data_IF_464223051676
#
_entry.id   IF_464223051676
#
_cell.length_a   1.000
_cell.length_b   1.000
_cell.length_c   1.000
_cell.angle_alpha   90.00
_cell.angle_beta   90.00
_cell.angle_gamma   90.00
#
_symmetry.space_group_name_H-M   'P 1'
#
loop_
_entity.id
_entity.type
_entity.pdbx_description
1 polymer ?
#
# COMPACT_ATOMS: atom_id res chain seq x y z
N UNK A 1 -3.40 -11.83 6.12
CA UNK A 1 -4.42 -10.44 6.88
C UNK A 1 -5.31 -10.18 6.02
N UNK A 2 -4.51 -9.92 4.26
CA UNK A 2 -5.99 -10.07 3.11
C UNK A 2 -6.71 -10.96 3.13
N UNK A 3 -6.63 -12.03 2.64
CA UNK A 3 -7.86 -13.41 2.49
C UNK A 3 -7.68 -13.89 3.52
N UNK A 4 -6.92 -14.00 4.49
CA UNK A 4 -6.35 -15.06 5.91
C UNK A 4 -5.54 -15.81 5.84
N UNK A 5 -5.63 -17.26 6.28
CA UNK A 5 -5.26 -18.18 6.06
C UNK A 5 -5.34 -18.87 5.22
N UNK A 6 -4.22 -19.72 4.43
CA UNK A 6 -4.43 -20.44 3.00
C UNK A 6 -5.81 -21.38 3.60
N UNK A 7 -6.82 -21.76 2.26
CA UNK A 7 -7.34 -23.00 2.36
C UNK A 7 -9.13 -22.85 3.03
N UNK A 8 -8.85 -21.52 4.16
CA UNK A 8 -9.87 -21.63 5.60
C UNK A 8 -10.17 -20.27 5.23
N UNK A 9 -9.82 -19.43 4.58
CA UNK A 9 -9.59 -18.07 5.00
C UNK A 9 -10.02 -17.19 5.97
N UNK A 10 -10.09 -18.03 7.06
CA UNK A 10 -10.33 -17.19 8.49
C UNK A 10 -9.35 -16.30 8.97
N UNK A 11 -9.90 -15.27 9.35
CA UNK A 11 -9.10 -13.91 9.87
C UNK A 11 -8.37 -13.07 8.39
N UNK A 12 -9.44 -13.42 7.72
CA UNK A 12 -9.20 -12.53 6.73
C UNK A 12 -9.82 -10.58 7.01
N UNK A 13 -9.42 -9.53 6.66
CA UNK A 13 -9.69 -8.36 7.07
C UNK A 13 -9.89 -7.63 5.67
N UNK A 14 -9.57 -8.72 4.30
CA UNK A 14 -9.87 -7.95 2.75
C UNK A 14 -11.24 -7.76 3.21
N UNK A 15 -12.23 -8.37 3.21
CA UNK A 15 -13.50 -8.21 3.15
C UNK A 15 -14.29 -6.81 3.85
N UNK A 16 -13.57 -6.78 4.93
CA UNK A 16 -13.79 -5.90 5.87
C UNK A 16 -13.53 -4.48 5.72
N UNK A 17 -12.40 -4.01 5.31
CA UNK A 17 -11.75 -3.33 5.09
C UNK A 17 -12.44 -2.36 3.20
N UNK A 18 -12.91 -3.21 2.97
CA UNK A 18 -13.64 -3.56 1.32
C UNK A 18 -14.96 -2.53 1.85
N UNK A 19 -15.57 -3.38 2.73
CA UNK A 19 -17.08 -2.85 2.71
C UNK A 19 -17.13 -1.74 3.74
N UNK A 20 -16.13 -1.33 4.04
CA UNK A 20 -16.13 -0.36 5.20
C UNK A 20 -15.42 0.87 4.06
N UNK A 21 -14.82 0.49 2.69
CA UNK A 21 -14.19 1.78 2.23
C UNK A 21 -12.91 2.31 2.76
N UNK A 22 -12.16 1.39 3.55
CA UNK A 22 -10.64 2.06 3.23
C UNK A 22 -10.16 2.15 2.38
N UNK A 23 -9.38 3.41 2.58
CA UNK A 23 -8.51 3.74 1.29
C UNK A 23 -7.28 3.00 0.69
N UNK A 24 -6.06 3.42 2.32
CA UNK A 24 -4.83 3.09 2.38
C UNK A 24 -4.89 1.90 3.34
N UNK A 25 -4.26 0.78 3.26
CA UNK A 25 -3.93 0.44 4.02
C UNK A 25 -2.51 -0.16 4.58
N UNK A 26 -1.84 0.60 5.46
CA UNK A 26 -0.59 0.83 6.01
C UNK A 26 -0.15 -0.80 6.51
N UNK A 27 1.26 -1.41 6.71
CA UNK A 27 1.66 -2.64 6.76
C UNK A 27 3.39 -2.53 7.68
N UNK A 28 3.76 -3.25 8.00
CA UNK A 28 5.31 -3.32 8.78
C UNK A 28 5.44 -4.85 8.63
N UNK A 29 6.36 -5.09 9.54
CA UNK A 29 7.02 -6.40 9.69
C UNK A 29 8.16 -6.80 8.75
N UNK A 30 7.67 -6.88 7.80
CA UNK A 30 8.72 -6.82 6.60
C UNK A 30 9.71 -5.59 6.39
N UNK A 31 11.05 -6.03 6.72
CA UNK A 31 12.41 -4.50 6.59
C UNK A 31 12.26 -4.23 5.86
N UNK A 32 11.28 -3.45 4.52
CA UNK A 32 11.24 -3.66 3.64
C UNK A 32 10.39 -1.75 3.04
N UNK A 33 10.44 -1.45 1.96
CA UNK A 33 9.07 -0.93 1.47
C UNK A 33 8.71 -1.39 0.17
N UNK A 34 7.00 -1.43 -0.06
CA UNK A 34 6.47 -2.02 -1.09
C UNK A 34 5.24 -1.84 -1.14
N UNK A 35 5.17 -0.60 -2.25
CA UNK A 35 3.83 -0.06 -2.78
C UNK A 35 3.16 -1.21 -3.95
N UNK A 36 1.63 -1.37 -3.36
CA UNK A 36 0.85 -2.19 -4.20
C UNK A 36 0.10 -1.47 -5.10
N UNK A 37 -0.66 -1.75 -6.34
CA UNK A 37 -1.65 -1.12 -6.90
C UNK A 37 -2.52 -1.03 -5.66
N UNK A 38 -3.87 -0.90 -6.28
CA UNK A 38 -5.07 -0.88 -5.78
C UNK A 38 -5.35 -2.35 -5.68
N UNK A 39 -5.84 -3.56 -4.92
CA UNK A 39 -5.91 -4.95 -4.88
C UNK A 39 -7.14 -5.33 -3.89
N UNK A 40 -7.50 -6.51 -4.69
CA UNK A 40 -9.05 -6.93 -3.85
C UNK A 40 -8.96 -8.05 -4.53
N UNK A 41 -9.04 -9.50 -3.81
CA UNK A 41 -8.94 -10.41 -4.14
C UNK A 41 -8.18 -10.46 -5.14
N UNK A 42 -6.68 -10.42 -4.87
CA UNK A 42 -5.63 -11.00 -5.74
C UNK A 42 -5.80 -10.35 -7.13
N UNK A 43 -6.75 -9.26 -7.66
CA UNK A 43 -6.99 -8.40 -8.94
C UNK A 43 -6.70 -6.88 -8.86
N UNK A 44 -6.28 -7.18 -9.03
CA UNK A 44 -5.74 -5.21 -9.69
C UNK A 44 -7.20 -4.21 -9.67
N UNK A 45 -7.66 -3.56 -8.86
CA UNK A 45 -8.85 -2.32 -9.27
C UNK A 45 -8.52 -1.03 -9.87
N UNK A 46 -8.28 -0.94 -10.59
CA UNK A 46 -7.89 0.43 -11.18
C UNK A 46 -7.08 1.30 -10.83
N UNK A 47 -5.43 0.60 -11.02
CA UNK A 47 -4.29 0.98 -11.02
C UNK A 47 -3.58 1.71 -12.02
N UNK A 48 -2.99 2.34 -11.99
CA UNK A 48 -2.23 3.07 -12.87
C UNK A 48 -0.92 3.83 -12.60
N UNK A 49 -0.50 4.05 -13.53
CA UNK A 49 1.12 4.29 -13.26
C UNK A 49 1.64 5.74 -12.55
N UNK A 50 0.45 6.32 -12.94
CA UNK A 50 -0.39 7.79 -12.58
C UNK A 50 -0.93 8.12 -11.00
N UNK A 51 -1.22 9.05 -10.73
CA UNK A 51 -2.31 9.08 -10.05
C UNK A 51 -3.55 7.89 -9.95
N UNK A 52 -3.61 7.48 -8.33
CA UNK A 52 -4.59 6.87 -8.07
C UNK A 52 -6.59 7.59 -8.34
N UNK A 53 -6.67 7.52 -9.41
CA UNK A 53 -7.74 7.86 -9.41
C UNK A 53 -9.18 7.46 -9.27
N UNK A 54 -10.07 7.55 -8.18
CA UNK A 54 -10.62 6.52 -7.63
C UNK A 54 -10.70 5.19 -7.96
N UNK A 55 -10.00 4.63 -7.05
CA UNK A 55 -9.28 3.22 -6.86
C UNK A 55 -10.90 2.06 -6.69
N UNK A 56 -10.95 1.28 -7.35
CA UNK A 56 -12.02 0.47 -6.44
C UNK A 56 -11.20 -0.30 -5.63
N UNK A 57 -10.08 -0.27 -5.23
CA UNK A 57 -9.41 -1.39 -3.76
C UNK A 57 -9.08 -0.36 -3.05
N UNK A 58 -8.75 -0.91 -2.21
CA UNK A 58 -7.55 0.19 -1.06
C UNK A 58 -6.44 -0.49 -1.78
N UNK A 59 -5.35 0.81 -1.29
CA UNK A 59 -3.96 0.54 -1.59
C UNK A 59 -3.25 0.25 -0.10
N UNK A 60 -2.32 -0.86 -0.90
CA UNK A 60 -1.65 -1.73 0.21
C UNK A 60 -0.12 -0.91 0.07
N UNK A 61 0.35 -0.23 1.41
CA UNK A 61 1.63 0.55 1.44
C UNK A 61 2.47 -0.70 2.60
N UNK A 62 3.44 -1.58 2.23
CA UNK A 62 4.51 -1.61 3.40
C UNK A 62 5.86 -0.71 3.80
N UNK A 63 5.91 -0.42 4.91
CA UNK A 63 6.71 0.48 5.43
C UNK A 63 7.81 0.65 6.73
N UNK A 64 8.13 -1.16 6.57
CA UNK A 64 8.62 -1.57 7.76
C UNK A 64 10.40 -1.67 8.11
N UNK A 65 10.97 -0.64 7.08
CA UNK A 65 12.01 -0.46 6.57
C UNK A 65 12.68 0.91 8.09
N UNK A 66 12.63 1.41 8.74
CA UNK A 66 12.94 1.98 9.63
C UNK A 66 13.93 2.25 10.26
N UNK A 67 14.62 0.50 10.28
CA UNK A 67 16.40 0.98 11.07
C UNK A 67 16.75 -0.43 11.84
N UNK A 68 15.44 -1.26 11.61
CA UNK A 68 15.96 -2.57 13.00
C UNK A 68 17.29 -3.39 12.38
N UNK A 69 17.71 -3.66 13.52
CA UNK A 69 18.84 -4.51 13.47
C UNK A 69 19.48 -5.57 12.50
N UNK A 70 18.08 -6.23 12.63
CA UNK A 70 17.94 -7.60 11.57
C UNK A 70 18.14 -7.12 9.70
N UNK A 71 18.56 -5.86 9.84
CA UNK A 71 18.22 -5.70 8.26
C UNK A 71 17.21 -5.65 7.54
N UNK A 72 17.12 -5.75 5.89
CA UNK A 72 16.39 -5.60 5.21
C UNK A 72 15.88 -6.88 5.25
N UNK A 73 14.71 -7.72 4.65
CA UNK A 73 14.11 -8.63 3.78
C UNK A 73 14.32 -8.59 2.13
N UNK A 74 14.97 -9.84 1.64
CA UNK A 74 14.70 -9.76 0.72
C UNK A 74 13.36 -9.86 -0.28
N UNK A 75 13.83 -9.31 -1.33
CA UNK A 75 12.38 -9.32 -2.29
C UNK A 75 12.37 -10.66 -2.89
N UNK A 76 10.97 -11.17 -3.18
CA UNK A 76 10.92 -12.27 -4.26
C UNK A 76 10.83 -12.22 -5.30
N UNK A 77 10.36 -12.94 -6.17
CA UNK A 77 9.88 -12.41 -7.52
C UNK A 77 8.81 -11.50 -7.30
N UNK A 78 8.77 -10.51 -8.32
CA UNK A 78 7.03 -9.19 -7.89
C UNK A 78 6.31 -9.65 -8.08
N UNK A 79 5.21 -9.74 -7.71
CA UNK A 79 3.80 -10.29 -8.10
C UNK A 79 2.79 -8.74 -9.25
N UNK A 80 2.03 -9.23 -10.00
CA UNK A 80 1.67 -8.42 -10.64
C UNK A 80 0.81 -7.27 -10.27
N UNK A 81 0.76 -7.16 -8.98
CA UNK A 81 0.29 -6.29 -8.40
C UNK A 81 1.43 -5.51 -7.68
N UNK A 82 2.39 -5.75 -7.71
CA UNK A 82 3.66 -4.85 -7.06
C UNK A 82 3.87 -3.69 -7.93
N UNK A 83 3.52 -2.63 -7.01
CA UNK A 83 3.60 -1.14 -8.12
C UNK A 83 4.91 -0.88 -7.90
N UNK A 84 5.57 -0.88 -6.61
CA UNK A 84 7.08 -0.28 -6.37
C UNK A 84 7.66 -1.23 -5.05
N UNK A 85 9.47 -1.24 -5.11
CA UNK A 85 9.62 -1.93 -4.04
C UNK A 85 11.27 -1.40 -4.00
N UNK A 86 11.29 -1.39 -2.82
CA UNK A 86 13.07 -0.53 -2.09
C UNK A 86 13.10 -0.89 -0.62
N UNK A 87 14.47 -1.28 -0.81
CA UNK A 87 15.31 -1.75 0.35
C UNK A 87 15.75 -1.04 0.79
N UNK A 88 15.77 -0.04 0.85
CA UNK A 88 17.08 1.32 1.55
C UNK A 88 16.12 1.46 2.93
N UNK A 89 16.67 1.57 4.20
CA UNK A 89 15.97 1.67 5.00
C UNK A 89 15.72 3.56 4.87
N UNK A 90 14.08 3.80 5.62
CA UNK A 90 13.31 4.93 5.42
C UNK A 90 12.24 5.18 5.93
N UNK A 91 10.99 6.06 5.70
CA UNK A 91 10.33 5.95 6.87
C UNK A 91 9.29 6.58 5.43
N UNK A 92 7.83 6.80 5.62
CA UNK A 92 7.15 6.64 4.60
C UNK A 92 5.92 8.23 5.43
N UNK A 93 5.97 9.71 4.33
CA UNK A 93 5.66 10.86 4.76
C UNK A 93 3.87 10.64 4.03
N UNK A 94 3.11 11.07 5.01
CA UNK A 94 1.43 10.96 4.05
C UNK A 94 1.09 12.61 4.62
N UNK A 95 0.22 13.41 3.53
CA UNK A 95 -0.30 14.71 3.51
C UNK A 95 -1.29 14.62 2.88
N UNK A 96 -2.63 14.81 3.88
CA UNK A 96 -3.79 14.38 4.06
C UNK A 96 -4.07 16.29 3.09
N UNK A 97 -4.67 16.40 1.88
CA UNK A 97 -4.54 17.25 1.78
C UNK A 97 -5.66 18.33 1.60
N UNK A 98 -6.91 17.92 1.61
CA UNK A 98 -8.36 17.72 1.49
C UNK A 98 -9.04 16.49 2.10
N UNK A 99 -10.16 16.53 1.53
CA UNK A 99 -11.42 15.40 1.31
C UNK A 99 -11.05 14.37 0.90
N UNK A 100 -10.47 14.96 -0.48
CA UNK A 100 -10.25 13.63 -1.97
C UNK A 100 -9.14 13.50 -2.25
N UNK A 101 -7.79 14.44 -1.35
CA UNK A 101 -6.46 14.15 -2.05
C UNK A 101 -5.90 13.97 -1.05
N UNK A 102 -5.10 13.00 -1.24
CA UNK A 102 -4.07 11.89 -0.29
C UNK A 102 -2.76 12.05 -0.60
N UNK A 103 -1.49 12.18 -0.70
CA UNK A 103 -0.34 12.43 -0.99
C UNK A 103 0.69 11.59 -0.17
N UNK A 104 1.69 10.33 -0.91
CA UNK A 104 2.48 9.75 -0.10
C UNK A 104 3.71 9.70 -0.62
N UNK A 105 4.90 9.59 0.15
CA UNK A 105 5.94 9.39 0.23
C UNK A 105 6.92 8.83 0.98
N UNK A 106 7.81 7.61 -0.06
CA UNK A 106 8.64 7.38 0.80
C UNK A 106 10.28 7.93 0.46
N UNK A 107 10.38 8.20 1.78
CA UNK A 107 11.44 9.23 2.36
C UNK A 107 12.89 7.55 2.65
N UNK A 108 13.90 7.91 1.83
CA UNK A 108 15.04 6.93 2.06
C UNK A 108 16.19 7.63 2.94
N UNK A 109 16.81 7.25 3.74
CA UNK A 109 17.67 7.66 4.72
C UNK A 109 19.09 7.52 4.17
N UNK A 110 19.06 5.87 3.54
CA UNK A 110 20.55 5.57 2.57
C UNK A 110 20.44 5.97 1.91
N UNK A 111 19.60 7.14 1.29
CA UNK A 111 19.68 8.44 0.14
C UNK A 111 20.08 9.52 0.42
N UNK A 112 19.87 9.51 1.67
CA UNK A 112 19.96 11.24 2.37
C UNK A 112 19.05 12.39 2.30
N UNK A 113 17.40 11.58 2.58
CA UNK A 113 16.15 11.97 2.39
C UNK A 113 15.62 12.20 1.27
N UNK A 114 16.14 11.29 0.68
CA UNK A 114 16.02 11.55 -1.11
C UNK A 114 14.49 10.73 -0.98
N UNK A 115 13.36 11.02 -2.06
CA UNK A 115 12.19 10.68 -2.03
C UNK A 115 12.40 9.48 -2.81
N UNK A 116 12.38 7.99 -3.19
CA UNK A 116 12.45 6.92 -4.00
C UNK A 116 11.28 6.59 -4.08
N UNK A 117 9.94 6.78 -3.39
CA UNK A 117 8.81 6.33 -4.39
C UNK A 117 7.42 7.55 -3.95
N UNK A 118 7.07 7.82 -4.55
CA UNK A 118 5.56 8.86 -4.28
C UNK A 118 3.92 8.82 -5.47
N UNK A 119 3.39 9.18 -4.36
CA UNK A 119 1.62 8.38 -4.88
C UNK A 119 0.83 9.87 -4.47
N UNK A 120 -0.18 10.15 -5.81
CA UNK A 120 -1.61 10.42 -5.20
C UNK A 120 -2.42 9.67 -5.33
N UNK A 121 -2.89 9.75 -4.32
CA UNK A 121 -4.58 8.50 -3.90
C UNK A 121 -5.29 9.85 -3.85
N UNK A 122 -6.25 9.72 -5.37
CA UNK A 122 -7.28 10.90 -5.45
C UNK A 122 -9.11 9.89 -5.60
N UNK A 123 -9.72 10.14 -4.01
CA UNK A 123 -10.96 9.60 -4.07
C UNK A 123 -11.78 11.17 -3.85
N UNK A 124 -12.68 10.96 -5.11
CA UNK A 124 -13.98 11.72 -5.45
C UNK A 124 -14.84 11.09 -4.80
N UNK A 125 -15.44 10.11 -4.21
CA UNK A 125 -16.47 9.64 -3.22
C UNK A 125 -15.98 8.28 -2.58
N UNK A 126 -16.54 8.83 -1.02
CA UNK A 126 -16.04 7.63 0.04
C UNK A 126 -16.84 6.33 0.36
N UNK A 127 -16.92 5.93 1.14
CA UNK A 127 -17.74 4.57 1.81
C UNK A 127 -17.42 3.31 0.95
N UNK A 128 -18.38 2.04 1.05
CA UNK A 128 -18.25 0.72 0.66
C UNK A 128 -18.27 0.72 -1.09
N UNK A 129 -16.52 0.11 -1.28
CA UNK A 129 -16.79 -0.45 -2.82
C UNK A 129 -17.89 -1.13 -3.52
N UNK A 130 -17.49 -0.96 -5.30
CA UNK A 130 -18.53 -1.65 -5.55
C UNK A 130 -19.38 -2.68 -5.74
N UNK A 131 -18.81 -3.50 -5.69
CA UNK A 131 -19.06 -5.33 -4.94
C UNK A 131 -19.54 -5.22 -3.40
N UNK A 132 -19.58 -4.37 -2.87
CA UNK A 132 -20.78 -4.54 -1.22
C UNK A 132 -21.73 -3.44 -1.12
#
# INVERSE_FOLDING_TARGET
>A
IRIGLPFIQEYGLEALFAQYGVDVEFWAHEHSYERLWPVYNETIRNGTEGAYIDPDAPVHIVTGSAGCGERHDPFGVPRPWTAFQNNDYGYTRMNVYNTTHLYLEQVSDDQHGKVVDSMWLIKSKHGPYSYF
#
